data_IF_113160383853
#
_entry.id   IF_113160383853
#
_cell.length_a   1.000
_cell.length_b   1.000
_cell.length_c   1.000
_cell.angle_alpha   90.00
_cell.angle_beta   90.00
_cell.angle_gamma   90.00
#
_symmetry.space_group_name_H-M   'P 1'
#
loop_
_entity.id
_entity.type
_entity.pdbx_description
1 polymer ?
#
# COMPACT_ATOMS: atom_id res chain seq x y z
N UNK A 1 2.98 -36.76 -25.39
CA UNK A 1 2.92 -35.66 -26.79
C UNK A 1 3.50 -37.04 -27.72
N UNK A 2 2.73 -36.94 -28.70
CA UNK A 2 2.61 -37.67 -29.93
C UNK A 2 3.55 -36.32 -31.10
N UNK A 3 5.13 -36.36 -31.46
CA UNK A 3 5.37 -35.21 -31.82
C UNK A 3 5.66 -35.76 -33.34
N UNK A 4 5.08 -36.78 -33.75
CA UNK A 4 5.13 -37.42 -35.34
C UNK A 4 3.79 -37.59 -36.22
N UNK A 5 2.81 -37.69 -35.67
CA UNK A 5 1.37 -37.83 -35.88
C UNK A 5 0.68 -35.99 -36.71
N UNK A 6 1.56 -35.22 -36.92
CA UNK A 6 1.58 -34.20 -38.18
C UNK A 6 0.39 -33.13 -36.99
N UNK A 7 0.41 -31.56 -37.48
CA UNK A 7 0.55 -30.59 -37.09
C UNK A 7 -0.95 -30.61 -36.09
N UNK A 8 -2.21 -31.13 -36.64
CA UNK A 8 -3.60 -31.25 -35.96
C UNK A 8 -3.65 -32.00 -34.72
N UNK A 9 -2.89 -32.85 -34.94
CA UNK A 9 -2.84 -34.06 -33.55
C UNK A 9 -1.87 -32.74 -32.52
N UNK A 10 -0.81 -32.92 -32.67
CA UNK A 10 0.14 -31.89 -32.07
C UNK A 10 -0.74 -30.84 -31.26
N UNK A 11 -1.47 -29.91 -31.82
CA UNK A 11 -1.91 -28.70 -31.56
C UNK A 11 -3.25 -29.05 -30.74
N UNK A 12 -4.18 -30.35 -31.30
CA UNK A 12 -5.20 -30.80 -30.18
C UNK A 12 -4.24 -31.18 -28.49
N UNK A 13 -3.31 -32.18 -28.93
CA UNK A 13 -2.41 -31.98 -27.10
C UNK A 13 -2.49 -30.94 -26.89
N UNK A 14 -1.40 -29.93 -27.33
CA UNK A 14 -0.91 -28.80 -26.40
C UNK A 14 -2.11 -27.98 -26.38
N UNK A 15 -3.30 -28.16 -26.46
CA UNK A 15 -4.44 -27.75 -26.15
C UNK A 15 -5.02 -27.77 -25.06
N UNK A 16 -5.43 -29.35 -24.59
CA UNK A 16 -5.67 -29.86 -23.78
C UNK A 16 -4.75 -29.68 -22.55
N UNK A 17 -3.19 -29.61 -22.48
CA UNK A 17 -2.18 -29.50 -21.97
C UNK A 17 -2.39 -28.03 -21.27
N UNK A 18 -2.13 -27.06 -22.05
CA UNK A 18 -2.32 -25.23 -21.91
C UNK A 18 -3.95 -24.91 -21.24
N UNK A 19 -4.71 -25.84 -21.63
CA UNK A 19 -6.20 -25.31 -21.30
C UNK A 19 -6.76 -26.11 -20.14
N UNK A 20 -6.18 -27.38 -20.04
CA UNK A 20 -6.26 -27.87 -18.26
C UNK A 20 -5.68 -27.11 -17.36
N UNK A 21 -4.11 -26.89 -17.68
CA UNK A 21 -3.44 -26.80 -16.77
C UNK A 21 -2.90 -25.32 -16.67
N UNK A 22 -3.16 -24.39 -17.77
CA UNK A 22 -3.77 -22.73 -17.80
C UNK A 22 -5.16 -22.53 -16.81
N UNK A 23 -5.95 -23.27 -17.12
CA UNK A 23 -7.15 -22.55 -16.77
C UNK A 23 -6.91 -22.52 -14.88
N UNK A 24 -6.51 -23.19 -14.07
CA UNK A 24 -6.43 -22.71 -12.70
C UNK A 24 -5.64 -21.41 -12.44
N UNK A 25 -4.73 -21.37 -13.59
CA UNK A 25 -4.18 -19.81 -13.32
C UNK A 25 -4.79 -18.73 -14.05
N UNK A 26 -5.23 -18.85 -14.84
CA UNK A 26 -6.27 -18.30 -15.18
C UNK A 26 -7.18 -17.65 -14.37
N UNK A 27 -7.96 -18.41 -13.61
CA UNK A 27 -8.83 -18.84 -12.55
C UNK A 27 -8.55 -17.64 -11.43
N UNK A 28 -6.92 -18.34 -11.09
CA UNK A 28 -6.68 -17.45 -10.28
C UNK A 28 -5.92 -15.50 -10.45
N UNK A 29 -6.07 -15.23 -11.72
CA UNK A 29 -5.01 -14.35 -12.36
C UNK A 29 -6.56 -13.40 -12.19
N UNK A 30 -7.32 -14.46 -12.54
CA UNK A 30 -9.25 -13.52 -12.97
C UNK A 30 -9.90 -13.32 -11.40
N UNK A 31 -9.72 -14.13 -10.22
CA UNK A 31 -10.19 -13.75 -9.17
C UNK A 31 -9.04 -12.38 -8.45
N UNK A 32 -8.09 -12.59 -8.75
CA UNK A 32 -7.11 -11.38 -7.73
C UNK A 32 -7.09 -9.68 -9.24
N UNK A 33 -6.74 -10.35 -10.44
CA UNK A 33 -7.75 -8.96 -11.25
C UNK A 33 -8.48 -8.37 -10.81
N UNK A 34 -9.82 -9.63 -10.32
CA UNK A 34 -11.49 -8.60 -10.08
C UNK A 34 -11.34 -7.99 -8.53
N UNK A 35 -9.97 -8.31 -7.98
CA UNK A 35 -10.67 -7.96 -6.13
C UNK A 35 -9.40 -6.49 -6.40
N UNK A 36 -8.45 -6.08 -7.48
CA UNK A 36 -7.94 -5.13 -7.74
C UNK A 36 -8.89 -4.32 -8.51
N UNK A 37 -9.06 -4.36 -9.25
CA UNK A 37 -10.24 -3.90 -10.20
C UNK A 37 -11.29 -3.27 -9.49
N UNK A 38 -12.01 -4.21 -8.24
CA UNK A 38 -12.72 -3.49 -7.13
C UNK A 38 -12.07 -2.60 -6.61
N UNK A 39 -10.87 -2.83 -5.45
CA UNK A 39 -9.79 -1.53 -4.87
C UNK A 39 -9.94 -0.60 -5.43
N UNK A 40 -9.51 -0.65 -6.90
CA UNK A 40 -9.37 0.54 -7.79
C UNK A 40 -10.13 1.55 -8.30
N UNK A 41 -11.44 0.66 -8.20
CA UNK A 41 -12.75 1.33 -8.71
C UNK A 41 -13.76 1.70 -7.35
N UNK A 42 -12.87 1.16 -6.30
CA UNK A 42 -13.87 1.72 -5.22
C UNK A 42 -12.79 3.09 -4.70
N UNK A 43 -11.30 3.69 -4.44
CA UNK A 43 -10.19 4.45 -4.77
C UNK A 43 -11.10 5.98 -5.57
N UNK A 44 -11.54 5.36 -6.82
CA UNK A 44 -12.13 6.44 -7.87
C UNK A 44 -13.63 6.96 -7.03
N UNK A 45 -14.22 5.81 -6.55
CA UNK A 45 -15.14 6.43 -5.46
C UNK A 45 -15.26 7.00 -4.20
N UNK A 46 -13.99 7.45 -3.79
CA UNK A 46 -13.78 7.81 -2.58
C UNK A 46 -13.96 6.64 -1.68
N UNK A 47 -14.78 5.37 -2.39
CA UNK A 47 -14.40 4.45 -0.78
C UNK A 47 -13.63 4.03 -0.52
N UNK A 48 -12.07 4.22 -0.45
CA UNK A 48 -10.80 3.36 -0.08
C UNK A 48 -11.10 2.40 1.07
N UNK A 49 -10.70 1.22 0.51
CA UNK A 49 -10.84 0.16 1.34
C UNK A 49 -9.63 -0.12 2.83
N UNK A 50 -8.60 1.24 2.51
CA UNK A 50 -7.55 1.72 3.85
C UNK A 50 -8.47 2.46 4.77
N UNK A 51 -8.40 2.26 5.67
CA UNK A 51 -8.97 3.00 6.45
C UNK A 51 -8.23 4.78 6.44
N UNK A 52 -9.18 5.93 6.61
CA UNK A 52 -8.40 7.10 6.35
C UNK A 52 -7.74 7.35 7.51
N UNK A 53 -7.24 8.80 7.10
CA UNK A 53 -6.20 8.94 7.79
C UNK A 53 -6.81 9.58 8.99
N UNK A 54 -6.57 9.55 10.22
CA UNK A 54 -7.29 10.60 11.24
C UNK A 54 -7.21 11.99 11.27
N UNK A 55 -8.36 12.52 11.58
CA UNK A 55 -9.01 13.98 11.22
C UNK A 55 -8.31 14.72 13.29
N UNK A 56 -7.61 15.63 12.71
CA UNK A 56 -7.24 16.37 14.10
C UNK A 56 -8.28 16.97 14.46
N UNK A 57 -8.35 17.26 15.72
CA UNK A 57 -9.64 17.84 16.64
C UNK A 57 -9.12 19.48 16.41
N UNK A 58 -8.39 19.75 16.09
CA UNK A 58 -7.99 21.61 15.92
C UNK A 58 -7.28 21.63 14.33
N UNK A 59 -7.44 22.86 14.30
CA UNK A 59 -7.27 22.89 12.71
C UNK A 59 -5.70 24.22 12.50
N UNK A 60 -4.75 23.19 12.00
CA UNK A 60 -3.53 24.06 12.18
C UNK A 60 -3.12 25.64 12.06
N UNK A 61 -2.95 26.39 12.43
CA UNK A 61 -2.59 27.82 12.22
C UNK A 61 -1.84 27.74 10.81
N UNK A 62 -2.19 28.28 9.69
CA UNK A 62 -1.65 28.47 8.29
C UNK A 62 -0.22 28.93 8.59
N UNK A 63 0.63 29.32 9.28
CA UNK A 63 1.96 30.14 9.26
C UNK A 63 3.30 28.80 10.16
N UNK A 64 3.18 28.24 10.89
CA UNK A 64 4.59 27.50 11.79
C UNK A 64 4.88 26.62 10.52
N UNK A 65 6.53 27.08 10.21
CA UNK A 65 7.47 26.83 9.14
C UNK A 65 8.01 25.45 10.59
N UNK A 66 7.74 24.19 9.98
CA UNK A 66 8.55 23.13 11.06
C UNK A 66 10.15 23.48 10.79
N UNK A 67 10.91 23.84 11.97
CA UNK A 67 12.29 23.74 11.83
C UNK A 67 12.69 22.82 12.18
N UNK A 68 13.91 22.84 11.39
CA UNK A 68 14.81 21.42 11.28
C UNK A 68 14.79 20.31 12.75
N UNK A 69 14.97 21.01 14.06
CA UNK A 69 15.02 20.33 15.06
C UNK A 69 13.69 19.63 15.45
N UNK A 70 12.77 20.39 14.76
CA UNK A 70 11.32 19.96 14.80
C UNK A 70 11.24 18.81 14.40
N UNK A 71 11.60 18.91 12.86
CA UNK A 71 11.37 18.24 12.06
C UNK A 71 12.24 16.76 12.80
N UNK A 72 12.98 16.51 13.22
CA UNK A 72 14.60 15.79 13.62
C UNK A 72 13.66 14.85 15.04
N UNK A 73 12.96 15.41 15.33
CA UNK A 73 12.15 14.97 16.51
C UNK A 73 10.86 14.82 15.98
N UNK A 74 10.32 14.68 14.84
CA UNK A 74 8.95 14.13 14.26
C UNK A 74 9.71 12.91 13.60
N UNK A 75 11.04 12.58 12.89
CA UNK A 75 11.50 11.58 12.50
C UNK A 75 11.55 10.54 13.30
N UNK A 76 12.05 11.15 14.72
CA UNK A 76 12.83 10.36 15.62
C UNK A 76 11.16 9.39 16.39
N UNK A 77 10.45 10.33 16.41
CA UNK A 77 9.52 9.53 17.01
C UNK A 77 8.71 8.71 16.15
N UNK A 78 8.67 8.57 14.92
CA UNK A 78 7.96 8.28 14.07
C UNK A 78 8.66 6.79 13.47
N UNK A 79 10.11 6.55 13.81
CA UNK A 79 10.77 5.63 13.80
C UNK A 79 11.02 5.03 14.81
N UNK A 80 10.70 5.63 16.21
CA UNK A 80 10.00 4.72 17.51
C UNK A 80 9.04 4.33 17.72
N UNK A 81 8.10 4.14 16.76
CA UNK A 81 6.74 3.89 17.06
C UNK A 81 6.68 2.56 16.38
N UNK A 82 7.60 2.09 15.63
CA UNK A 82 7.59 0.55 14.91
C UNK A 82 8.71 -0.22 15.30
N UNK A 83 8.61 -1.41 15.60
CA UNK A 83 10.45 -2.00 16.00
C UNK A 83 10.84 -2.33 14.46
N UNK A 84 11.98 -2.27 14.15
CA UNK A 84 12.45 -2.52 12.29
C UNK A 84 11.84 -2.31 11.52
N UNK A 85 11.40 -1.15 11.24
CA UNK A 85 10.84 -0.06 10.19
C UNK A 85 12.10 0.56 9.65
N UNK A 86 11.89 0.27 8.13
CA UNK A 86 12.21 1.37 7.22
C UNK A 86 11.14 2.57 6.81
N UNK A 87 11.45 4.15 7.52
CA UNK A 87 10.14 5.27 6.67
C UNK A 87 10.85 5.36 5.18
N UNK A 88 10.29 4.89 4.53
CA UNK A 88 10.08 4.86 2.85
C UNK A 88 9.33 6.37 2.05
N UNK A 89 8.46 6.34 2.81
CA UNK A 89 7.60 8.28 2.57
C UNK A 89 7.15 8.83 3.73
N UNK A 90 7.35 9.99 3.21
CA UNK A 90 7.04 11.27 4.09
C UNK A 90 5.70 12.01 3.23
N UNK A 91 4.42 12.09 3.92
CA UNK A 91 3.33 12.83 3.26
C UNK A 91 3.42 14.08 4.02
N UNK A 92 3.46 15.39 3.51
CA UNK A 92 3.34 16.24 4.26
C UNK A 92 1.71 16.55 4.83
N UNK A 93 1.06 17.49 5.40
CA UNK A 93 -0.34 17.40 5.66
C UNK A 93 -0.86 18.63 4.19
N UNK A 94 -1.71 18.34 3.76
CA UNK A 94 -2.33 18.81 2.82
C UNK A 94 -3.88 20.06 3.38
N UNK A 95 -3.92 19.58 4.72
CA UNK A 95 -4.98 20.93 5.27
C UNK A 95 -4.74 20.88 6.56
N UNK A 96 -5.48 21.80 7.13
CA UNK A 96 -5.20 22.45 8.51
C UNK A 96 -5.82 21.20 9.52
N UNK A 97 -6.38 20.21 8.83
CA UNK A 97 -7.07 19.10 10.21
C UNK A 97 -6.12 17.75 9.59
N UNK A 98 -5.05 17.71 8.69
CA UNK A 98 -4.63 16.78 8.65
C UNK A 98 -3.23 16.44 9.34
N UNK A 99 -3.14 15.24 9.57
CA UNK A 99 -1.46 15.37 10.44
C UNK A 99 -0.46 15.07 9.49
N UNK A 100 0.91 14.92 9.54
CA UNK A 100 1.93 14.36 8.95
C UNK A 100 1.89 12.82 8.59
N UNK A 101 1.94 12.34 7.85
CA UNK A 101 2.12 10.66 7.69
C UNK A 101 3.54 10.44 7.39
N UNK A 102 3.89 9.20 8.20
CA UNK A 102 5.22 8.84 7.84
C UNK A 102 4.52 7.63 7.30
N UNK A 103 5.16 6.42 6.25
CA UNK A 103 5.23 5.35 5.89
C UNK A 103 6.10 4.67 5.69
N UNK A 104 6.32 3.21 5.70
CA UNK A 104 7.21 2.00 5.61
C UNK A 104 7.41 0.71 5.65
N UNK A 105 8.15 0.03 5.41
CA UNK A 105 8.07 -1.21 5.61
C UNK A 105 8.71 -1.95 6.98
N UNK A 106 8.73 -3.45 7.01
CA UNK A 106 9.33 -3.66 8.28
C UNK A 106 10.75 -4.74 7.43
N UNK A 107 12.09 -4.56 8.43
CA UNK A 107 12.64 -5.41 7.38
C UNK A 107 12.89 -6.67 7.51
N UNK A 108 12.29 -7.14 8.17
CA UNK A 108 11.96 -8.68 8.69
C UNK A 108 11.06 -9.34 7.61
N UNK A 109 10.05 -8.44 7.02
CA UNK A 109 8.80 -8.91 5.80
C UNK A 109 9.14 -8.20 4.93
N UNK A 110 9.94 -9.01 3.70
CA UNK A 110 9.55 -8.22 2.41
C UNK A 110 8.28 -8.38 2.04
N UNK A 111 7.44 -8.84 2.31
CA UNK A 111 6.29 -9.23 1.84
C UNK A 111 4.82 -7.90 1.72
N UNK A 112 5.12 -7.31 3.07
CA UNK A 112 4.20 -6.26 3.42
C UNK A 112 4.09 -5.19 2.73
N UNK A 113 3.11 -4.57 2.01
CA UNK A 113 3.12 -3.30 0.96
C UNK A 113 3.84 -1.98 2.23
N UNK A 114 3.92 -0.71 1.71
CA UNK A 114 4.63 0.42 1.76
C UNK A 114 3.23 1.15 2.46
N UNK A 115 2.02 0.51 2.53
CA UNK A 115 0.88 1.09 2.86
C UNK A 115 0.77 0.58 4.55
N UNK A 116 1.04 -0.52 4.73
CA UNK A 116 1.28 -1.58 5.91
C UNK A 116 1.72 -1.08 7.44
N UNK A 117 2.56 -0.39 7.27
CA UNK A 117 3.40 0.50 8.40
C UNK A 117 2.88 1.85 8.41
N UNK A 118 2.21 2.43 8.98
CA UNK A 118 1.69 3.55 9.08
C UNK A 118 2.25 4.58 10.29
N UNK A 119 2.69 6.06 10.83
CA UNK A 119 2.42 6.85 11.93
C UNK A 119 2.08 7.83 11.14
N UNK A 120 0.96 8.23 12.18
CA UNK A 120 0.12 10.03 12.27
C UNK A 120 0.79 11.20 12.85
N UNK A 121 1.37 12.05 12.56
CA UNK A 121 2.04 12.69 13.56
C UNK A 121 1.30 14.08 13.45
N UNK A 122 0.65 14.74 14.62
CA UNK A 122 0.05 16.06 14.83
C UNK A 122 1.43 17.02 14.53
N UNK A 123 1.38 17.79 13.48
CA UNK A 123 2.15 18.65 12.97
C UNK A 123 2.51 19.91 14.17
N UNK A 124 1.52 20.61 14.86
CA UNK A 124 1.91 21.27 15.96
C UNK A 124 2.27 20.73 17.48
N UNK A 125 1.77 19.48 18.06
CA UNK A 125 2.47 19.55 19.03
C UNK A 125 3.44 17.94 19.15
N UNK A 126 3.32 17.62 17.79
CA UNK A 126 4.35 16.75 17.77
C UNK A 126 4.38 15.18 18.19
N UNK A 127 3.03 14.77 18.63
CA UNK A 127 2.55 13.53 19.18
C UNK A 127 2.16 12.64 18.17
N UNK A 128 2.56 11.56 18.49
CA UNK A 128 1.94 10.26 17.75
C UNK A 128 -0.11 10.29 17.88
N UNK A 129 -1.00 10.52 16.87
CA UNK A 129 -2.13 10.38 17.16
C UNK A 129 -2.64 8.77 16.56
N UNK A 130 -2.05 8.22 15.75
CA UNK A 130 -2.31 7.24 15.02
C UNK A 130 -1.27 6.09 14.83
N UNK A 131 -1.30 4.96 14.69
CA UNK A 131 -0.31 4.24 13.63
C UNK A 131 -0.63 2.61 12.95
#
# INVERSE_FOLDING_TARGET
>A
MRLRHGQRIFLSDLHKLLGLWGLWFSTLIAITGAWYFYEFGSAIADSRVEPSAPVLAHARANNHVISVNEFNAIIKRAYDAHEDWEITALYMPYSETTPIQLRGVSHHNPIIRNRALRVFIDPQSHDIVDT
#
